data_IF_002444575030
#
_entry.id   IF_002444575030
#
_cell.length_a   1.000
_cell.length_b   1.000
_cell.length_c   1.000
_cell.angle_alpha   90.00
_cell.angle_beta   90.00
_cell.angle_gamma   90.00
#
_symmetry.space_group_name_H-M   'P 1'
#
loop_
_entity.id
_entity.type
_entity.pdbx_description
1 polymer ?
#
# COMPACT_ATOMS: atom_id res chain seq x y z
N UNK A 1 6.13 4.86 -13.13
CA UNK A 1 7.75 5.72 -13.16
C UNK A 1 8.56 5.47 -11.75
N UNK A 2 8.26 6.10 -11.12
CA UNK A 2 8.56 5.82 -9.49
C UNK A 2 9.34 4.82 -8.89
N UNK A 3 8.27 3.40 -8.86
CA UNK A 3 8.71 2.16 -8.96
C UNK A 3 9.90 1.48 -9.80
N UNK A 4 10.10 2.05 -10.61
CA UNK A 4 10.62 1.69 -12.15
C UNK A 4 12.32 2.27 -11.57
N UNK A 5 12.18 3.60 -10.95
CA UNK A 5 12.85 4.19 -10.42
C UNK A 5 13.89 3.94 -9.53
N UNK A 6 13.08 3.95 -8.64
CA UNK A 6 13.25 3.58 -7.17
C UNK A 6 14.25 2.09 -7.42
N UNK A 7 13.78 0.91 -7.78
CA UNK A 7 14.65 -0.04 -8.42
C UNK A 7 15.91 0.04 -8.95
N UNK A 8 15.96 0.73 -10.14
CA UNK A 8 17.06 0.95 -11.06
C UNK A 8 18.50 1.56 -9.77
N UNK A 9 17.55 2.72 -8.67
CA UNK A 9 18.08 3.16 -7.57
C UNK A 9 18.54 2.20 -6.28
N UNK A 10 17.63 1.16 -6.51
CA UNK A 10 18.45 0.24 -5.26
C UNK A 10 19.49 -0.57 -5.81
N UNK A 11 19.43 -1.10 -6.99
CA UNK A 11 20.31 -2.05 -7.90
C UNK A 11 21.81 -1.08 -8.35
N UNK A 12 21.97 -0.01 -7.98
CA UNK A 12 23.22 0.72 -8.34
C UNK A 12 23.73 0.62 -7.20
N UNK A 13 23.24 1.07 -5.80
CA UNK A 13 23.73 0.94 -4.55
C UNK A 13 24.13 0.09 -4.00
N UNK A 14 23.88 -1.34 -4.53
CA UNK A 14 24.28 -2.86 -3.99
C UNK A 14 25.10 -3.57 -3.96
N UNK A 15 25.27 -4.33 -3.22
CA UNK A 15 26.89 -4.88 -3.60
C UNK A 15 26.82 -5.89 -4.61
N UNK A 16 28.29 -6.21 -5.11
CA UNK A 16 28.38 -7.27 -6.11
C UNK A 16 27.53 -8.67 -6.28
N UNK A 17 27.75 -9.03 -4.81
CA UNK A 17 27.09 -10.24 -4.46
C UNK A 17 25.46 -10.33 -4.21
N UNK A 18 24.57 -9.21 -4.06
CA UNK A 18 23.30 -8.77 -3.94
C UNK A 18 22.79 -8.91 -5.45
N UNK A 19 21.46 -9.65 -5.29
CA UNK A 19 20.56 -9.97 -5.95
C UNK A 19 20.10 -8.78 -7.07
N UNK A 20 19.55 -8.72 -8.22
CA UNK A 20 19.26 -7.52 -8.85
C UNK A 20 17.51 -7.95 -8.73
N UNK A 21 16.71 -6.65 -8.39
CA UNK A 21 15.44 -6.20 -8.10
C UNK A 21 14.72 -5.62 -9.62
N UNK A 22 13.81 -6.91 -10.20
CA UNK A 22 12.79 -6.14 -10.91
C UNK A 22 11.81 -6.10 -10.64
N UNK A 23 11.04 -5.20 -11.24
CA UNK A 23 10.07 -4.65 -11.05
C UNK A 23 8.77 -4.83 -12.36
N UNK A 24 7.45 -5.37 -12.01
CA UNK A 24 6.45 -6.07 -12.86
C UNK A 24 5.39 -4.49 -12.32
N UNK A 25 4.57 -4.13 -13.41
CA UNK A 25 3.61 -3.04 -12.88
C UNK A 25 3.01 -3.62 -13.83
N UNK A 26 1.53 -3.51 -13.14
CA UNK A 26 0.60 -3.49 -13.30
C UNK A 26 -0.50 -2.90 -13.31
N UNK A 27 -1.52 -2.06 -14.33
CA UNK A 27 -2.53 -1.06 -14.16
C UNK A 27 -3.79 -1.82 -13.46
N UNK A 28 -4.32 -0.85 -12.71
CA UNK A 28 -5.80 -1.13 -11.99
C UNK A 28 -6.57 -0.48 -12.51
N UNK A 29 -6.74 0.83 -13.16
CA UNK A 29 -7.36 1.70 -13.73
C UNK A 29 -8.23 2.52 -12.79
N UNK A 30 -7.99 2.04 -11.55
CA UNK A 30 -8.63 2.58 -10.42
C UNK A 30 -10.41 1.76 -10.44
N UNK A 31 -10.34 0.24 -11.15
CA UNK A 31 -11.41 -0.85 -11.04
C UNK A 31 -11.31 -1.93 -10.57
N UNK A 32 -12.12 -1.87 -9.60
CA UNK A 32 -12.05 -3.31 -8.51
C UNK A 32 -11.73 -4.72 -9.46
N UNK A 33 -12.89 -5.23 -10.20
CA UNK A 33 -12.49 -6.53 -11.18
C UNK A 33 -11.38 -6.14 -12.01
N UNK A 34 -10.35 -5.07 -12.64
CA UNK A 34 -9.14 -4.91 -12.97
C UNK A 34 -8.41 -5.07 -12.29
N UNK A 35 -8.38 -4.51 -10.99
CA UNK A 35 -7.28 -5.08 -9.91
C UNK A 35 -7.46 -6.37 -9.83
N UNK A 36 -8.43 -6.78 -9.05
CA UNK A 36 -8.61 -8.48 -8.75
C UNK A 36 -7.96 -9.60 -10.29
N UNK A 37 -8.22 -8.97 -11.17
CA UNK A 37 -7.62 -9.54 -12.00
C UNK A 37 -5.75 -9.74 -12.26
N UNK A 38 -4.86 -8.75 -12.17
CA UNK A 38 -3.99 -8.00 -11.95
C UNK A 38 -3.54 -9.04 -10.97
N UNK A 39 -4.46 -8.64 -9.81
CA UNK A 39 -3.66 -9.44 -8.79
C UNK A 39 -3.49 -10.79 -8.67
N UNK A 40 -4.86 -11.47 -9.17
CA UNK A 40 -4.64 -12.87 -9.42
C UNK A 40 -3.11 -13.07 -10.58
N UNK A 41 -2.39 -12.29 -11.76
CA UNK A 41 -1.65 -13.15 -12.67
C UNK A 41 -0.35 -12.09 -11.51
N UNK A 42 -0.32 -11.41 -10.36
CA UNK A 42 1.09 -11.77 -9.42
C UNK A 42 1.14 -13.23 -8.93
N UNK A 43 -0.08 -13.31 -8.19
CA UNK A 43 -0.27 -14.66 -7.76
C UNK A 43 0.10 -15.61 -8.10
N UNK A 44 0.14 -15.96 -9.08
CA UNK A 44 0.57 -17.21 -10.79
C UNK A 44 2.01 -16.87 -10.32
N UNK A 45 2.64 -15.35 -10.55
CA UNK A 45 4.08 -15.97 -10.16
C UNK A 45 4.83 -15.95 -9.22
N UNK A 46 4.24 -16.27 -8.17
CA UNK A 46 4.18 -16.55 -6.50
C UNK A 46 4.26 -18.23 -6.23
N UNK A 47 4.14 -18.88 -7.29
CA UNK A 47 3.81 -20.46 -7.13
C UNK A 47 5.18 -21.08 -7.50
N UNK A 48 5.86 -20.36 -8.39
CA UNK A 48 6.87 -21.25 -9.44
C UNK A 48 8.64 -21.65 -8.52
N UNK A 49 8.25 -21.51 -7.41
CA UNK A 49 9.74 -22.75 -6.65
C UNK A 49 9.58 -23.78 -6.93
N UNK A 50 8.25 -24.41 -7.73
CA UNK A 50 8.46 -25.64 -8.62
C UNK A 50 9.51 -25.60 -9.59
N UNK A 51 10.46 -26.46 -9.15
CA UNK A 51 11.33 -26.71 -10.37
C UNK A 51 10.74 -26.97 -11.67
N UNK A 52 10.22 -26.28 -12.61
CA UNK A 52 10.10 -26.34 -13.86
C UNK A 52 11.48 -27.19 -14.66
N UNK A 53 11.01 -28.22 -15.21
CA UNK A 53 12.45 -29.09 -15.73
C UNK A 53 12.77 -28.34 -16.66
N UNK A 54 12.66 -27.06 -16.58
CA UNK A 54 13.09 -26.26 -18.06
C UNK A 54 13.62 -24.78 -17.84
N UNK A 55 15.08 -25.00 -17.96
CA UNK A 55 15.87 -23.92 -17.32
C UNK A 55 15.49 -22.31 -17.74
N UNK A 56 14.91 -22.48 -18.84
CA UNK A 56 14.63 -21.39 -20.06
C UNK A 56 13.48 -20.47 -19.51
N UNK A 57 12.88 -20.68 -18.47
CA UNK A 57 11.41 -20.69 -18.40
C UNK A 57 11.23 -20.01 -16.58
N UNK A 58 12.38 -19.77 -15.90
CA UNK A 58 11.99 -19.14 -15.09
C UNK A 58 11.63 -18.10 -15.01
N UNK A 59 10.83 -17.70 -14.42
CA UNK A 59 10.01 -16.90 -13.94
C UNK A 59 10.49 -16.00 -12.63
N UNK A 60 10.87 -14.69 -12.52
CA UNK A 60 11.97 -15.07 -11.25
C UNK A 60 10.04 -14.57 -10.12
N UNK A 61 10.18 -15.62 -9.08
CA UNK A 61 9.46 -15.30 -8.20
C UNK A 61 9.01 -13.73 -7.32
N UNK A 62 7.74 -13.67 -7.18
CA UNK A 62 6.90 -12.02 -6.33
C UNK A 62 7.03 -12.32 -4.85
N UNK A 63 8.35 -11.40 -4.39
CA UNK A 63 8.90 -11.27 -3.05
C UNK A 63 7.69 -10.45 -2.20
N UNK A 64 6.92 -9.42 -2.97
CA UNK A 64 6.53 -8.59 -2.16
C UNK A 64 5.54 -7.65 -3.52
N UNK A 65 4.25 -6.73 -3.15
CA UNK A 65 3.83 -5.87 -3.83
C UNK A 65 3.67 -4.52 -3.01
N UNK A 66 3.82 -3.57 -4.01
CA UNK A 66 3.28 -2.36 -3.52
C UNK A 66 1.82 -1.89 -4.34
N UNK A 67 1.51 -1.22 -3.84
CA UNK A 67 -0.35 -0.77 -3.84
C UNK A 67 -0.34 0.12 -3.99
N UNK A 68 -1.45 0.99 -4.95
CA UNK A 68 -1.23 2.58 -4.61
C UNK A 68 -2.86 2.59 -5.30
N UNK A 69 -3.95 3.90 -5.03
CA UNK A 69 -5.49 3.50 -5.48
C UNK A 69 -6.04 4.08 -4.20
N UNK A 70 -7.22 3.64 -4.65
CA UNK A 70 -8.61 3.49 -3.51
C UNK A 70 -8.93 2.83 -2.37
N UNK A 71 -9.16 2.78 -1.68
CA UNK A 71 -9.76 2.30 -0.43
C UNK A 71 -10.02 0.82 -1.12
N UNK A 72 -11.37 0.63 -1.52
CA UNK A 72 -12.14 -0.27 -2.29
C UNK A 72 -11.14 -1.07 -3.14
N UNK A 73 -9.43 -0.43 -4.23
CA UNK A 73 -8.75 -1.49 -5.14
C UNK A 73 -8.10 -1.69 -4.21
N UNK A 74 -7.49 -1.17 -3.30
CA UNK A 74 -6.35 -1.95 -2.11
C UNK A 74 -6.83 -2.89 -1.57
N UNK A 75 -7.87 -2.77 -0.37
CA UNK A 75 -8.91 -3.73 0.04
C UNK A 75 -8.72 -4.97 -0.90
N UNK A 76 -9.10 -5.31 -1.68
CA UNK A 76 -9.37 -5.95 -2.96
C UNK A 76 -8.21 -7.04 -2.89
N UNK A 77 -7.09 -6.10 -3.72
CA UNK A 77 -5.62 -6.71 -3.75
C UNK A 77 -4.87 -6.97 -2.02
N UNK A 78 -5.25 -6.49 -1.44
CA UNK A 78 -4.36 -6.62 -0.28
C UNK A 78 -4.84 -8.13 0.50
N UNK A 79 -6.46 -8.02 0.35
CA UNK A 79 -7.01 -9.45 0.86
C UNK A 79 -6.42 -10.97 0.32
N UNK A 80 -6.37 -10.78 -1.30
CA UNK A 80 -5.98 -11.80 -2.45
C UNK A 80 -4.50 -11.95 -2.12
N UNK A 81 -3.44 -11.14 -2.01
CA UNK A 81 -2.02 -10.72 -1.69
C UNK A 81 -1.93 -11.64 -0.06
N UNK A 82 -2.41 -11.13 0.91
CA UNK A 82 -2.21 -11.67 2.24
C UNK A 82 -2.78 -13.37 2.14
N UNK A 83 -3.67 -13.93 1.21
CA UNK A 83 -4.06 -15.19 1.47
C UNK A 83 -3.29 -15.73 0.84
N UNK A 84 -2.23 -15.69 0.04
CA UNK A 84 -1.27 -15.71 -0.86
C UNK A 84 0.19 -15.93 0.23
N UNK A 85 0.54 -15.40 1.71
CA UNK A 85 1.38 -14.54 2.63
C UNK A 85 2.56 -14.06 1.00
N UNK A 86 1.89 -13.00 0.15
CA UNK A 86 2.84 -11.98 -0.04
C UNK A 86 2.50 -10.76 0.68
N UNK A 87 3.93 -10.36 1.01
CA UNK A 87 3.84 -9.19 1.89
C UNK A 87 3.58 -8.31 1.00
N UNK A 88 2.66 -7.03 1.36
CA UNK A 88 1.98 -5.97 0.64
C UNK A 88 2.35 -4.35 1.42
N UNK A 89 3.01 -3.38 0.89
CA UNK A 89 3.17 -2.10 1.10
C UNK A 89 2.33 -1.28 0.52
N UNK A 90 1.53 -0.60 1.42
CA UNK A 90 0.46 0.23 0.92
C UNK A 90 1.00 1.70 0.61
N UNK A 91 0.97 2.11 -0.69
CA UNK A 91 1.85 3.54 -0.95
C UNK A 91 1.05 4.84 -0.99
N UNK A 92 -0.31 4.64 -0.83
CA UNK A 92 -0.86 6.20 -0.60
C UNK A 92 -1.85 5.50 0.80
N UNK A 93 -2.46 6.39 1.17
CA UNK A 93 -3.54 6.68 2.50
C UNK A 93 -4.59 5.72 2.57
N UNK A 94 -4.69 4.65 3.62
CA UNK A 94 -5.57 3.75 3.76
C UNK A 94 -6.23 3.37 4.83
N UNK A 95 -7.99 3.04 5.13
CA UNK A 95 -8.19 2.97 6.46
C UNK A 95 -7.73 2.00 7.18
N UNK A 96 -7.32 2.33 8.40
CA UNK A 96 -6.72 2.10 9.30
C UNK A 96 -7.52 0.40 9.62
N UNK A 97 -8.44 0.30 8.99
CA UNK A 97 -8.68 -1.47 8.45
C UNK A 97 -7.72 -2.35 7.84
N UNK A 98 -7.52 -1.51 6.77
CA UNK A 98 -6.55 -2.29 5.93
C UNK A 98 -4.96 -2.55 6.91
N UNK A 99 -4.70 -1.57 7.22
CA UNK A 99 -3.17 -2.04 8.02
C UNK A 99 -3.40 -2.77 9.40
N UNK A 100 -4.17 -3.19 9.71
CA UNK A 100 -4.94 -4.68 10.21
C UNK A 100 -4.90 -5.68 9.23
N UNK A 101 -4.80 -6.28 9.02
CA UNK A 101 -4.67 -7.23 7.67
C UNK A 101 -3.22 -8.20 8.13
N UNK A 102 -3.07 -9.10 7.91
CA UNK A 102 -1.93 -9.38 8.45
C UNK A 102 -0.79 -10.14 7.24
N UNK A 103 0.21 -9.28 7.09
CA UNK A 103 1.18 -9.28 5.74
C UNK A 103 1.24 -8.00 5.13
N UNK A 104 0.03 -6.73 5.62
CA UNK A 104 -0.25 -5.61 5.08
C UNK A 104 0.91 -4.54 5.73
N UNK A 105 1.58 -3.53 5.27
CA UNK A 105 2.32 -2.59 5.95
C UNK A 105 1.87 -1.51 4.84
N UNK A 106 1.96 -0.05 5.87
CA UNK A 106 1.91 1.51 4.84
C UNK A 106 2.88 2.08 5.34
N UNK A 107 3.37 2.68 4.55
CA UNK A 107 4.52 3.99 4.14
C UNK A 107 3.48 5.52 4.02
N UNK A 108 2.32 5.32 4.31
CA UNK A 108 1.48 6.53 4.46
C UNK A 108 1.03 6.33 6.00
N UNK A 109 1.16 7.91 6.47
CA UNK A 109 1.01 8.10 7.82
C UNK A 109 -0.47 7.63 8.00
N UNK A 110 -0.97 6.95 9.01
CA UNK A 110 -2.70 6.60 9.79
C UNK A 110 -3.28 8.17 10.03
N UNK A 111 -4.24 8.26 9.54
CA UNK A 111 -5.28 9.39 9.68
C UNK A 111 -5.12 9.70 11.06
N UNK A 112 -5.41 8.83 12.33
CA UNK A 112 -5.29 9.50 13.70
C UNK A 112 -3.78 9.60 14.09
N UNK A 113 -3.16 9.27 13.48
CA UNK A 113 -1.71 10.10 13.52
C UNK A 113 -1.45 11.54 12.91
N UNK A 114 -2.56 11.85 11.83
CA UNK A 114 -2.20 13.15 11.40
C UNK A 114 -3.68 13.72 11.86
N UNK A 115 -4.31 13.46 12.39
CA UNK A 115 -5.62 13.84 13.46
C UNK A 115 -4.87 14.68 14.68
N UNK A 116 -3.84 13.96 15.02
CA UNK A 116 -3.14 14.20 16.44
C UNK A 116 -2.11 15.43 15.75
N UNK A 117 -1.62 15.32 15.01
CA UNK A 117 -0.87 16.04 14.11
C UNK A 117 -1.89 17.31 14.20
N UNK A 118 -3.25 17.85 13.62
CA UNK A 118 -3.84 18.64 13.95
C UNK A 118 -4.17 19.63 14.93
N UNK A 119 -4.71 18.58 15.64
CA UNK A 119 -5.22 18.93 17.26
C UNK A 119 -3.85 19.68 18.06
N UNK A 120 -2.46 19.46 17.62
CA UNK A 120 -1.38 19.84 18.57
C UNK A 120 -1.24 21.47 17.62
N UNK A 121 -1.61 20.77 16.28
CA UNK A 121 -1.32 22.65 15.93
C UNK A 121 -2.14 23.74 16.34
N UNK A 122 -3.81 23.20 16.12
CA UNK A 122 -4.95 24.17 16.95
C UNK A 122 -4.30 24.36 18.16
N UNK A 123 -3.74 23.48 19.38
CA UNK A 123 -3.47 23.84 20.25
C UNK A 123 -2.62 24.89 21.20
N UNK A 124 -1.12 24.89 19.81
CA UNK A 124 -0.22 26.24 20.18
C UNK A 124 -0.33 27.23 19.24
N UNK A 125 -1.75 27.17 18.49
CA UNK A 125 -2.84 28.39 18.05
C UNK A 125 -3.29 29.06 18.90
N UNK A 126 -3.91 28.62 19.72
CA UNK A 126 -4.87 28.80 21.31
C UNK A 126 -6.33 28.55 20.46
N UNK A 127 -6.51 28.18 19.25
CA UNK A 127 -7.85 27.62 18.81
C UNK A 127 -8.62 26.61 19.79
N UNK A 128 -9.72 26.95 20.57
CA UNK A 128 -10.35 26.20 21.50
C UNK A 128 -11.60 25.46 20.65
N UNK A 129 -11.85 25.90 19.51
CA UNK A 129 -13.06 25.99 18.82
C UNK A 129 -12.86 25.64 17.67
N UNK A 130 -13.64 24.98 16.91
CA UNK A 130 -13.13 24.52 15.27
C UNK A 130 -14.43 23.82 14.89
N UNK A 131 -14.46 23.99 13.57
CA UNK A 131 -15.93 23.02 12.38
C UNK A 131 -15.18 22.54 11.83
N UNK A 132 -15.26 21.05 11.95
CA UNK A 132 -14.63 19.77 11.16
C UNK A 132 -15.65 19.33 10.06
N UNK A 133 -15.41 19.36 8.91
CA UNK A 133 -15.75 19.37 7.97
C UNK A 133 -15.04 17.51 7.13
N UNK A 134 -16.08 16.76 7.17
CA UNK A 134 -15.47 15.19 6.71
C UNK A 134 -15.97 14.92 5.53
N UNK A 135 -15.04 13.99 4.56
CA UNK A 135 -15.82 13.78 3.21
C UNK A 135 -16.71 12.28 3.29
N UNK A 136 -16.22 11.72 4.04
CA UNK A 136 -17.43 10.65 4.02
C UNK A 136 -18.86 10.74 4.75
N UNK A 137 -19.73 10.84 4.29
CA UNK A 137 -21.43 11.48 4.64
C UNK A 137 -21.06 12.76 5.68
N UNK A 138 -22.22 13.98 5.33
CA UNK A 138 -22.55 14.45 6.02
C UNK A 138 -22.77 14.47 8.16
N UNK A 139 -21.72 14.59 8.37
CA UNK A 139 -21.68 14.80 9.56
C UNK A 139 -20.76 15.69 10.07
N UNK A 140 -21.33 16.90 10.45
CA UNK A 140 -20.70 18.10 10.91
C UNK A 140 -20.48 17.59 12.15
N UNK A 141 -19.01 17.62 12.72
CA UNK A 141 -18.69 17.09 14.15
C UNK A 141 -18.07 18.52 14.74
N UNK A 142 -18.77 19.34 15.60
CA UNK A 142 -18.09 20.59 16.39
C UNK A 142 -16.89 20.10 17.35
N UNK A 143 -15.93 19.85 17.45
CA UNK A 143 -15.09 20.12 18.43
C UNK A 143 -14.42 20.91 19.38
N UNK A 144 -15.06 20.79 20.47
CA UNK A 144 -15.02 21.87 21.60
C UNK A 144 -13.49 21.20 22.32
N UNK A 145 -12.14 21.82 22.56
CA UNK A 145 -11.20 21.86 22.91
C UNK A 145 -11.20 22.36 24.87
N UNK A 146 -11.65 21.24 25.40
CA UNK A 146 -11.37 21.55 27.41
C UNK A 146 -9.95 21.96 27.70
N UNK A 147 -10.21 23.20 28.51
CA UNK A 147 -8.83 23.26 29.31
C UNK A 147 -8.08 22.39 29.85
#
# INVERSE_FOLDING_TARGET
MAAVWAAQQANFRKAPSDFNIGVYIYDTCHQQDVALRQTFRVVQQTGHIKSLACPNTRIPPVFGAVLYGNDAVLLTSSKTLASFSVPTMLASDSDDHLASLPNVYSTAPSTLSMSRGLVSILRRLGWLQGVVLASSGHRRASLQFGK
#
